data_IF_410598543597
#
_entry.id   IF_410598543597
#
_cell.length_a   1.000
_cell.length_b   1.000
_cell.length_c   1.000
_cell.angle_alpha   90.00
_cell.angle_beta   90.00
_cell.angle_gamma   90.00
#
_symmetry.space_group_name_H-M   'P 1'
#
loop_
_entity.id
_entity.type
_entity.pdbx_description
1 polymer ?
#
# COMPACT_ATOMS: atom_id res chain seq x y z
N UNK A 1 14.67 -5.80 16.78
CA UNK A 1 14.68 -6.66 15.58
C UNK A 1 13.01 -5.81 15.18
N UNK A 2 13.72 -5.41 13.80
CA UNK A 2 12.10 -5.18 13.14
C UNK A 2 11.57 -6.06 12.27
N UNK A 3 10.39 -6.74 11.94
CA UNK A 3 9.01 -6.79 11.69
C UNK A 3 8.48 -6.33 10.69
N UNK A 4 8.62 -6.36 9.31
CA UNK A 4 7.88 -5.85 8.22
C UNK A 4 7.15 -6.49 7.65
N UNK A 5 5.51 -6.18 7.57
CA UNK A 5 4.17 -6.70 7.25
C UNK A 5 4.24 -6.13 5.36
N UNK A 6 4.18 -7.03 4.80
CA UNK A 6 3.98 -6.74 3.29
C UNK A 6 2.76 -7.27 3.11
N UNK A 7 1.75 -6.10 2.81
CA UNK A 7 0.51 -6.59 2.43
C UNK A 7 0.04 -5.56 0.76
N UNK A 8 -0.60 -6.71 -0.25
CA UNK A 8 -0.49 -6.37 -1.13
C UNK A 8 -1.71 -4.70 -1.97
N UNK A 9 -2.81 -4.84 -0.62
CA UNK A 9 -3.75 -3.24 -0.53
C UNK A 9 -4.92 -4.21 -1.52
N UNK A 10 -6.04 -3.89 -0.97
CA UNK A 10 -7.20 -3.74 -1.29
C UNK A 10 -8.37 -2.98 -2.33
N UNK A 11 -7.46 -1.59 -2.53
CA UNK A 11 -8.00 -0.73 -2.92
C UNK A 11 -8.82 0.29 -2.31
N UNK A 12 -10.37 0.21 -3.11
CA UNK A 12 -11.72 0.68 -2.20
C UNK A 12 -12.12 -0.50 -1.58
N UNK A 13 -12.05 -1.82 -1.78
CA UNK A 13 -12.62 -3.14 -1.46
C UNK A 13 -11.94 -3.21 0.63
N UNK A 14 -13.17 -4.44 0.86
CA UNK A 14 -12.71 -4.35 2.20
C UNK A 14 -12.03 -6.02 1.65
N UNK A 15 -10.99 -6.47 2.27
CA UNK A 15 -10.03 -7.19 1.86
C UNK A 15 -9.52 -8.25 3.39
N UNK A 16 -10.09 -9.14 3.24
CA UNK A 16 -9.57 -10.43 4.79
C UNK A 16 -8.14 -10.43 5.12
N UNK A 17 -7.34 -10.43 3.77
CA UNK A 17 -5.93 -10.70 3.76
C UNK A 17 -5.11 -9.34 4.63
N UNK A 18 -6.11 -8.17 3.87
CA UNK A 18 -5.06 -6.67 4.75
C UNK A 18 -6.11 -6.66 6.09
N UNK A 19 -7.07 -7.04 6.74
CA UNK A 19 -7.78 -6.80 7.76
C UNK A 19 -6.99 -8.07 9.24
N UNK A 20 -6.40 -8.79 7.90
CA UNK A 20 -5.76 -9.47 9.06
C UNK A 20 -4.14 -9.46 9.16
N UNK A 21 -3.56 -8.94 8.43
CA UNK A 21 -2.40 -7.81 8.77
C UNK A 21 -1.97 -6.81 9.16
N UNK A 22 -3.83 -5.56 9.05
CA UNK A 22 -3.40 -5.02 10.06
C UNK A 22 -3.98 -5.32 11.71
N UNK A 23 -4.22 -6.38 11.77
CA UNK A 23 -4.68 -6.52 13.69
C UNK A 23 -3.67 -7.51 13.76
N UNK A 24 -2.63 -8.00 12.93
CA UNK A 24 -1.73 -8.62 13.53
C UNK A 24 -0.64 -7.77 13.66
N UNK A 25 -0.67 -6.79 12.91
CA UNK A 25 0.05 -5.38 12.96
C UNK A 25 0.14 -4.75 14.50
N UNK A 26 -1.16 -4.09 14.89
CA UNK A 26 -1.09 -4.20 16.18
C UNK A 26 -0.69 -4.70 17.02
N UNK A 27 -1.07 -6.36 17.72
CA UNK A 27 -0.78 -7.02 18.11
C UNK A 27 0.20 -7.48 18.67
N UNK A 28 1.27 -7.21 17.55
CA UNK A 28 2.33 -7.50 17.44
C UNK A 28 3.44 -5.87 18.19
N UNK A 29 2.69 -4.46 17.76
CA UNK A 29 2.90 -3.31 18.46
C UNK A 29 2.69 -3.20 19.89
N UNK A 30 1.30 -3.97 20.48
CA UNK A 30 1.08 -3.62 21.48
C UNK A 30 2.04 -4.98 22.57
N UNK A 31 2.76 -5.81 22.10
CA UNK A 31 3.41 -6.88 22.88
C UNK A 31 4.65 -6.19 22.56
N UNK A 32 5.38 -4.65 22.16
CA UNK A 32 6.17 -3.95 22.13
C UNK A 32 6.91 -4.25 21.11
N UNK A 33 6.82 -5.21 20.07
CA UNK A 33 7.47 -5.32 18.51
C UNK A 33 7.69 -3.89 17.56
N UNK A 34 8.81 -3.45 17.60
CA UNK A 34 8.87 -2.91 16.39
C UNK A 34 8.49 -3.40 14.98
N UNK A 35 7.48 -2.63 14.50
CA UNK A 35 6.73 -3.19 13.40
C UNK A 35 6.48 -2.33 12.11
N UNK A 36 6.43 -2.51 10.80
CA UNK A 36 6.08 -1.52 9.73
C UNK A 36 4.98 -2.37 8.85
N UNK A 37 3.98 -2.08 8.47
CA UNK A 37 2.80 -2.51 7.51
C UNK A 37 3.02 -1.72 6.78
N UNK A 38 3.47 -2.79 5.35
CA UNK A 38 3.94 -2.27 4.43
C UNK A 38 2.69 -2.26 2.79
N UNK A 39 1.41 -0.82 2.61
CA UNK A 39 1.02 -1.40 1.70
C UNK A 39 1.47 -1.34 -0.02
N UNK A 40 1.50 -2.11 -0.50
CA UNK A 40 2.58 -2.29 -1.57
C UNK A 40 1.96 -1.95 -2.95
N UNK A 41 0.75 -2.61 -3.52
CA UNK A 41 0.26 -1.71 -4.88
C UNK A 41 -0.93 -1.05 -4.57
N UNK A 42 -1.84 -1.09 -3.21
CA UNK A 42 -2.89 -0.20 -3.38
C UNK A 42 -2.91 0.01 -2.04
N UNK A 43 -3.79 1.27 -1.62
CA UNK A 43 -4.33 1.52 -0.47
C UNK A 43 -5.12 0.50 0.79
N UNK A 44 -5.17 0.14 1.45
CA UNK A 44 -5.95 -0.78 2.32
C UNK A 44 -7.17 -0.39 2.35
N UNK A 45 -8.12 -1.31 2.78
CA UNK A 45 -9.52 -0.40 3.86
C UNK A 45 -9.66 -2.31 4.85
N UNK A 46 -10.15 -1.33 5.96
CA UNK A 46 -9.91 -1.96 6.95
C UNK A 46 -10.99 -1.31 7.57
N UNK A 47 -12.02 -2.05 8.66
CA UNK A 47 -13.01 -2.06 9.48
C UNK A 47 -12.47 -1.69 10.94
N UNK A 48 -11.22 -1.75 11.31
CA UNK A 48 -10.39 -1.04 12.22
C UNK A 48 -9.53 0.14 12.25
N UNK A 49 -8.82 0.28 13.03
CA UNK A 49 -8.11 1.76 12.56
C UNK A 49 -6.61 1.27 12.00
N UNK A 50 -6.38 2.03 10.60
CA UNK A 50 -5.84 1.73 10.20
C UNK A 50 -4.20 1.94 10.77
N UNK A 51 -3.31 0.43 10.33
CA UNK A 51 -1.92 0.64 10.86
C UNK A 51 -0.77 0.65 9.80
N UNK A 52 -1.14 0.86 8.68
CA UNK A 52 0.17 0.86 7.70
C UNK A 52 0.72 2.05 7.03
N UNK A 53 1.77 1.95 6.75
CA UNK A 53 2.43 3.12 6.55
C UNK A 53 2.21 3.82 5.21
N UNK A 54 1.56 5.10 5.48
CA UNK A 54 1.53 6.33 4.45
C UNK A 54 3.40 6.87 3.50
N UNK A 55 3.17 6.44 2.31
CA UNK A 55 2.41 5.87 1.04
C UNK A 55 2.29 4.95 0.94
N UNK A 56 1.95 4.18 0.10
CA UNK A 56 1.81 3.05 -0.95
C UNK A 56 3.42 3.08 -1.97
N UNK A 57 4.48 1.66 -1.49
CA UNK A 57 5.47 1.78 -2.02
C UNK A 57 5.57 1.57 -3.30
N UNK A 58 5.06 0.67 -3.50
CA UNK A 58 4.88 0.14 -5.71
C UNK A 58 3.75 0.40 -5.97
N UNK A 59 3.31 1.78 -6.11
CA UNK A 59 1.89 1.88 -6.70
C UNK A 59 1.49 1.20 -7.42
N UNK A 60 0.15 0.41 -7.97
CA UNK A 60 -0.10 -0.30 -8.59
C UNK A 60 -0.31 1.01 -9.75
N UNK A 61 -0.56 2.04 -10.20
CA UNK A 61 -0.68 2.75 -11.30
C UNK A 61 0.90 2.78 -12.09
N UNK A 62 1.82 2.97 -10.93
CA UNK A 62 2.88 3.11 -11.65
C UNK A 62 3.68 1.45 -12.07
N UNK A 63 3.04 0.83 -11.67
CA UNK A 63 3.25 -0.48 -11.79
C UNK A 63 2.91 -1.18 -13.44
N UNK A 64 1.65 -0.80 -13.59
CA UNK A 64 0.59 -0.64 -14.57
C UNK A 64 1.55 -0.18 -15.78
N UNK A 65 1.90 1.29 -15.98
CA UNK A 65 2.15 1.78 -16.68
C UNK A 65 3.97 1.79 -16.96
N UNK A 66 5.03 1.15 -16.34
CA UNK A 66 5.97 0.55 -16.34
C UNK A 66 5.45 -0.97 -17.08
N UNK A 67 4.42 -1.65 -17.17
CA UNK A 67 4.23 -2.80 -17.75
C UNK A 67 3.74 -2.32 -19.17
N UNK A 68 3.00 -1.57 -19.05
CA UNK A 68 2.46 -1.05 -20.61
C UNK A 68 3.31 -0.12 -21.47
N UNK A 69 4.04 0.12 -20.90
CA UNK A 69 4.58 1.40 -21.47
C UNK A 69 6.69 1.35 -21.40
N UNK A 70 7.26 0.94 -21.93
CA UNK A 70 8.71 0.80 -21.82
C UNK A 70 9.33 2.52 -21.70
N UNK A 71 8.86 3.71 -22.56
CA UNK A 71 9.56 4.89 -21.98
C UNK A 71 9.44 5.23 -20.51
N UNK A 72 8.17 4.72 -20.20
CA UNK A 72 7.86 5.51 -18.30
C UNK A 72 8.61 4.72 -17.60
N UNK A 73 9.53 3.18 -17.62
CA UNK A 73 10.28 3.01 -16.83
C UNK A 73 11.86 4.59 -16.59
N UNK A 74 11.78 5.19 -17.78
CA UNK A 74 12.78 5.91 -17.86
C UNK A 74 12.42 7.71 -17.14
N UNK A 75 11.20 7.39 -16.92
CA UNK A 75 10.63 9.09 -16.35
C UNK A 75 11.12 8.99 -15.28
N UNK A 76 12.18 10.33 -14.72
CA UNK A 76 12.56 10.25 -13.09
C UNK A 76 11.44 10.35 -11.73
N UNK A 77 11.96 9.25 -10.92
CA UNK A 77 10.70 9.09 -9.73
C UNK A 77 10.20 10.12 -9.83
N UNK A 78 10.77 11.19 -9.48
CA UNK A 78 10.13 13.05 -8.70
C UNK A 78 8.65 12.98 -9.63
N UNK A 79 8.37 12.64 -11.29
CA UNK A 79 7.74 13.38 -11.90
C UNK A 79 6.62 11.65 -11.73
N UNK A 80 6.55 11.20 -11.24
CA UNK A 80 5.85 9.64 -11.26
C UNK A 80 5.38 9.26 -9.59
N UNK A 81 6.00 10.08 -8.75
CA UNK A 81 5.80 9.91 -6.99
C UNK A 81 4.38 10.03 -6.39
N UNK A 82 3.79 11.24 -7.48
CA UNK A 82 2.55 11.28 -6.99
C UNK A 82 1.57 10.25 -7.34
N UNK A 83 1.65 9.92 -8.46
CA UNK A 83 0.87 8.25 -8.56
C UNK A 83 0.82 7.12 -7.50
N UNK A 84 1.70 7.42 -6.69
CA UNK A 84 1.66 6.89 -5.99
C UNK A 84 0.75 6.66 -4.16
N UNK A 85 0.48 8.08 -4.31
CA UNK A 85 -0.32 8.93 -3.58
C UNK A 85 -2.03 7.52 -2.89
N UNK A 86 -2.12 7.36 -1.88
CA UNK A 86 -3.54 6.53 -1.73
C UNK A 86 -4.71 7.57 -2.16
N UNK A 87 -4.62 8.80 -2.53
CA UNK A 87 -5.95 9.78 -2.82
C UNK A 87 -5.80 9.85 -4.38
N UNK A 88 -5.15 8.98 -5.02
CA UNK A 88 -5.17 9.13 -6.37
C UNK A 88 -5.83 7.56 -6.92
N UNK A 89 -5.02 6.78 -6.61
CA UNK A 89 -5.37 4.92 -6.14
C UNK A 89 -6.83 5.27 -5.90
N UNK A 90 -7.14 5.63 -4.90
CA UNK A 90 -8.47 5.18 -4.69
C UNK A 90 -9.62 5.94 -5.71
N UNK A 91 -9.00 7.09 -6.31
CA UNK A 91 -10.06 7.48 -7.45
C UNK A 91 -9.92 6.89 -8.50
N UNK A 92 -8.65 6.38 -8.75
CA UNK A 92 -8.71 5.35 -10.49
C UNK A 92 -9.78 4.04 -9.63
N UNK A 93 -9.63 3.32 -8.82
CA UNK A 93 -9.92 2.40 -8.51
C UNK A 93 -11.89 2.80 -7.76
N UNK A 94 -11.91 3.51 -8.20
CA UNK A 94 -14.12 4.32 -7.78
C UNK A 94 -14.52 3.20 -8.49
N UNK A 95 -15.06 2.01 -8.23
CA UNK A 95 -15.79 1.48 -9.02
C UNK A 95 -17.18 1.35 -8.12
#
# INVERSE_FOLDING_TARGET
MHIAIITAGGAGMFCGSCMHDNSWAKGLRTAGAEVSLLPMYTPIRVDEEDQSLTPVFFGGINCYLNDRFRWWQRVPRILTRWLDSPGIIRRATKG
#
